data_IF_362422796566
#
_entry.id   IF_362422796566
#
_cell.length_a   1.000
_cell.length_b   1.000
_cell.length_c   1.000
_cell.angle_alpha   90.00
_cell.angle_beta   90.00
_cell.angle_gamma   90.00
#
_symmetry.space_group_name_H-M   'P 1'
#
loop_
_entity.id
_entity.type
_entity.pdbx_description
1 polymer ?
#
# COMPACT_ATOMS: atom_id res chain seq x y z
N UNK A 1 9.04 11.26 -2.35
CA UNK A 1 8.32 10.50 -2.01
C UNK A 1 6.94 10.87 -0.91
N UNK A 2 5.90 11.21 -1.26
CA UNK A 2 5.05 11.29 0.03
C UNK A 2 5.33 10.13 1.37
N UNK A 3 5.68 10.46 2.54
CA UNK A 3 5.88 9.74 3.76
C UNK A 3 4.09 9.61 3.83
N UNK A 4 4.33 8.11 4.04
CA UNK A 4 3.01 7.36 4.50
C UNK A 4 2.99 6.68 6.10
N UNK A 5 2.35 7.36 7.09
CA UNK A 5 2.09 7.14 8.20
C UNK A 5 0.97 6.14 8.56
N UNK A 6 1.26 4.68 9.29
CA UNK A 6 0.57 3.94 9.14
C UNK A 6 0.33 3.16 10.73
N UNK A 7 -0.83 3.55 11.23
CA UNK A 7 -1.54 3.19 12.48
C UNK A 7 -1.20 3.18 14.08
N UNK A 8 -2.17 4.24 14.34
CA UNK A 8 -2.44 4.77 15.93
C UNK A 8 -3.17 3.15 15.93
N UNK A 9 -3.07 2.47 16.96
CA UNK A 9 -3.56 1.40 17.11
C UNK A 9 -4.25 1.79 18.35
N UNK A 10 -4.26 2.75 18.84
CA UNK A 10 -4.75 2.83 20.11
C UNK A 10 -6.38 2.73 20.53
N UNK A 11 -7.16 1.66 21.42
CA UNK A 11 -8.90 1.41 20.68
C UNK A 11 -8.69 0.40 20.15
N UNK A 12 -8.00 0.05 19.20
CA UNK A 12 -7.82 -1.23 17.97
C UNK A 12 -8.16 -0.25 16.83
N UNK A 13 -7.84 1.23 16.65
CA UNK A 13 -8.39 1.87 15.58
C UNK A 13 -7.07 1.81 14.68
N UNK A 14 -7.07 1.99 13.47
CA UNK A 14 -6.15 1.63 12.64
C UNK A 14 -6.09 3.26 12.01
N UNK A 15 -4.81 4.14 11.43
CA UNK A 15 -4.76 5.81 11.02
C UNK A 15 -3.94 4.98 10.34
N UNK A 16 -4.36 5.32 8.89
CA UNK A 16 -3.45 5.43 7.40
C UNK A 16 -3.41 7.19 7.69
N UNK A 17 -2.06 7.86 6.93
CA UNK A 17 -1.83 9.29 7.07
C UNK A 17 -0.69 9.23 5.91
N UNK A 18 -1.07 9.92 4.64
CA UNK A 18 -0.30 10.22 3.19
C UNK A 18 -0.16 11.61 3.10
N UNK A 19 1.24 11.95 2.84
CA UNK A 19 1.72 13.46 2.76
C UNK A 19 1.35 13.77 0.98
N UNK A 20 0.66 13.25 0.32
CA UNK A 20 0.16 13.09 -0.86
C UNK A 20 -0.95 14.32 -1.06
N UNK A 21 -1.06 14.36 -2.42
CA UNK A 21 -2.02 15.75 -2.86
C UNK A 21 -3.50 15.70 -2.39
N UNK A 22 -4.10 14.74 -1.40
CA UNK A 22 -5.00 14.69 -0.41
C UNK A 22 -6.43 14.09 -1.41
N UNK A 23 -7.06 13.57 -1.33
CA UNK A 23 -8.50 13.11 -2.05
C UNK A 23 -9.15 14.20 -2.94
N UNK A 24 -9.87 13.82 -3.57
CA UNK A 24 -11.09 14.69 -4.27
C UNK A 24 -11.84 14.96 -3.25
N UNK A 25 -12.24 16.34 -3.23
CA UNK A 25 -13.67 16.89 -2.44
C UNK A 25 -14.66 17.79 -2.91
N UNK A 26 -14.44 17.97 -4.17
CA UNK A 26 -15.25 18.24 -5.52
C UNK A 26 -16.73 17.72 -5.35
N UNK A 27 -17.42 18.13 -5.77
CA UNK A 27 -18.88 17.11 -5.99
C UNK A 27 -18.66 16.55 -7.35
N UNK A 28 -19.15 15.08 -7.11
CA UNK A 28 -18.93 14.41 -8.03
C UNK A 28 -19.98 14.48 -8.96
N UNK A 29 -20.68 13.87 -10.01
CA UNK A 29 -21.41 13.95 -11.61
C UNK A 29 -22.66 13.32 -10.60
N UNK A 30 -22.41 12.77 -9.72
CA UNK A 30 -24.23 12.19 -8.75
C UNK A 30 -24.62 12.83 -7.82
N UNK A 31 -23.96 14.13 -7.56
CA UNK A 31 -24.53 15.05 -6.80
C UNK A 31 -24.23 14.98 -5.44
N UNK A 32 -23.15 13.91 -5.00
CA UNK A 32 -22.88 13.97 -3.81
C UNK A 32 -20.96 14.02 -3.31
N UNK A 33 -20.46 14.36 -2.71
CA UNK A 33 -18.88 14.75 -2.95
C UNK A 33 -18.11 13.31 -3.12
N UNK A 34 -17.07 13.57 -4.11
CA UNK A 34 -16.24 12.63 -4.55
C UNK A 34 -15.62 11.92 -3.17
N UNK A 35 -15.12 11.90 -2.06
CA UNK A 35 -14.95 11.30 -1.26
C UNK A 35 -16.10 10.28 -0.52
N UNK A 36 -17.03 10.74 -0.55
CA UNK A 36 -18.71 9.04 -0.27
C UNK A 36 -18.36 9.03 -1.44
N UNK A 37 -18.22 8.95 -2.79
CA UNK A 37 -18.42 8.02 -4.10
C UNK A 37 -17.57 7.05 -3.72
N UNK A 38 -16.11 7.45 -2.78
CA UNK A 38 -14.79 7.15 -3.10
C UNK A 38 -15.23 5.23 -1.80
N UNK A 39 -15.65 6.03 -0.68
CA UNK A 39 -15.82 5.37 0.35
C UNK A 39 -17.13 4.13 0.46
N UNK A 40 -18.22 4.46 -0.28
CA UNK A 40 -19.77 3.96 -0.78
C UNK A 40 -19.90 3.33 -2.07
N UNK A 41 -19.15 3.36 -3.52
CA UNK A 41 -19.94 3.26 -4.59
C UNK A 41 -18.18 2.11 -4.72
N UNK A 42 -18.61 0.78 -5.04
CA UNK A 42 -18.21 -0.27 -5.44
C UNK A 42 -17.39 0.38 -6.90
N UNK A 43 -16.16 0.08 -7.32
CA UNK A 43 -15.37 0.42 -8.76
C UNK A 43 -15.37 1.71 -8.93
N UNK A 44 -15.87 2.84 -8.20
CA UNK A 44 -15.28 4.30 -8.29
C UNK A 44 -13.60 4.72 -7.75
N UNK A 45 -12.85 3.74 -8.29
CA UNK A 45 -11.09 3.91 -8.39
C UNK A 45 -10.73 4.86 -9.38
N UNK A 46 -10.43 6.32 -9.12
CA UNK A 46 -10.12 7.20 -10.20
C UNK A 46 -8.69 6.32 -10.44
N UNK A 47 -8.08 5.52 -10.61
CA UNK A 47 -6.93 5.07 -10.85
C UNK A 47 -7.13 4.69 -12.23
N UNK A 48 -7.86 4.08 -12.76
CA UNK A 48 -8.60 3.58 -14.55
C UNK A 48 -8.18 4.67 -15.43
N UNK A 49 -8.05 6.03 -14.91
CA UNK A 49 -8.03 6.60 -16.22
C UNK A 49 -6.24 6.66 -16.30
N UNK A 50 -5.60 6.65 -17.77
CA UNK A 50 -4.54 7.42 -17.90
C UNK A 50 -4.36 8.77 -17.67
N UNK A 51 -5.42 9.54 -17.50
CA UNK A 51 -5.15 10.94 -16.77
C UNK A 51 -4.78 11.05 -15.29
N UNK A 52 -4.76 10.13 -15.02
CA UNK A 52 -4.93 9.88 -13.02
C UNK A 52 -4.07 9.74 -12.96
N UNK A 53 -2.96 9.86 -12.99
CA UNK A 53 -1.41 10.44 -12.71
C UNK A 53 -0.62 9.10 -11.62
N UNK A 54 -1.52 7.80 -11.49
CA UNK A 54 -0.88 7.09 -10.99
C UNK A 54 -0.07 6.27 -12.10
N UNK A 55 1.36 5.80 -11.32
CA UNK A 55 2.43 4.88 -11.94
C UNK A 55 2.46 4.13 -11.69
N UNK A 56 2.12 3.35 -10.44
CA UNK A 56 2.02 2.02 -9.64
C UNK A 56 0.79 2.13 -8.53
N UNK A 57 -0.15 1.11 -8.53
CA UNK A 57 -0.91 0.96 -7.78
C UNK A 57 -1.33 -0.20 -7.32
N UNK A 58 -1.87 -0.93 -6.13
CA UNK A 58 -1.84 -1.93 -5.20
C UNK A 58 -3.29 -2.17 -5.85
N UNK A 59 -4.05 -1.27 -5.94
CA UNK A 59 -5.51 -1.20 -6.16
C UNK A 59 -5.78 -1.57 -7.74
N UNK A 60 -6.46 -2.80 -8.03
CA UNK A 60 -6.83 -2.58 -8.99
C UNK A 60 -8.35 -2.85 -9.89
N UNK A 61 -9.08 -3.39 -8.38
CA UNK A 61 -10.51 -2.89 -8.84
C UNK A 61 -11.17 -1.73 -8.28
N UNK A 62 -10.45 -0.79 -7.98
CA UNK A 62 -10.96 0.15 -6.88
C UNK A 62 -12.27 0.53 -5.95
N UNK A 63 -12.01 -1.24 -5.31
CA UNK A 63 -12.64 -1.11 -4.47
C UNK A 63 -12.77 -1.11 -2.48
N UNK A 64 -11.22 -1.07 -2.49
CA UNK A 64 -10.16 -1.12 -1.48
C UNK A 64 -10.83 0.07 -0.06
N UNK A 65 -11.22 0.96 -0.82
CA UNK A 65 -11.70 1.88 0.23
C UNK A 65 -12.98 1.65 0.44
N UNK A 66 -14.03 1.05 -0.11
CA UNK A 66 -15.69 0.77 0.34
C UNK A 66 -15.56 -0.24 0.82
N UNK A 67 -14.52 -1.61 0.56
CA UNK A 67 -14.54 -2.43 1.56
C UNK A 67 -14.17 -2.48 3.17
N UNK A 68 -12.91 -1.83 3.24
CA UNK A 68 -13.14 -0.91 4.07
C UNK A 68 -13.95 -0.29 4.98
N UNK A 69 -14.32 0.84 4.41
CA UNK A 69 -15.78 1.47 4.92
C UNK A 69 -17.36 -0.20 5.44
N UNK A 70 -17.41 -0.67 4.18
CA UNK A 70 -18.33 -1.52 4.85
C UNK A 70 -18.22 -2.86 6.13
N UNK A 71 -16.69 -3.13 6.27
CA UNK A 71 -17.02 -4.05 7.28
C UNK A 71 -16.31 -3.44 8.09
N UNK A 72 -16.40 -1.62 8.71
CA UNK A 72 -16.33 -0.80 9.63
C UNK A 72 -17.54 -0.60 10.59
N UNK A 73 -16.78 -0.41 12.05
CA UNK A 73 -18.45 0.17 12.79
C UNK A 73 -18.04 1.72 12.78
N UNK A 74 -16.77 2.04 11.98
CA UNK A 74 -17.37 3.40 11.73
C UNK A 74 -15.93 4.10 10.98
N UNK A 75 -15.78 4.99 9.70
CA UNK A 75 -14.81 5.56 9.24
C UNK A 75 -14.34 6.39 9.13
N UNK A 76 -13.83 7.72 9.82
CA UNK A 76 -13.28 9.04 9.17
C UNK A 76 -12.22 9.28 8.73
N UNK A 77 -12.85 10.45 7.39
CA UNK A 77 -11.85 10.85 6.76
C UNK A 77 -11.58 12.27 6.65
N UNK A 78 -9.74 12.74 6.69
CA UNK A 78 -9.63 13.82 6.63
C UNK A 78 -8.80 13.93 5.76
N UNK A 79 -8.72 15.27 5.11
CA UNK A 79 -8.11 15.56 3.70
C UNK A 79 -7.82 17.16 3.84
N UNK A 80 -6.45 17.05 3.55
CA UNK A 80 -5.81 18.09 3.83
C UNK A 80 -5.46 18.47 2.41
N UNK A 81 -6.20 19.66 1.92
CA UNK A 81 -6.58 19.91 0.06
C UNK A 81 -7.20 21.72 0.24
N UNK A 82 -6.32 22.29 -1.01
CA UNK A 82 -6.75 23.51 -1.19
C UNK A 82 -6.52 24.56 -0.22
N UNK A 83 -5.56 24.82 0.41
CA UNK A 83 -5.98 25.40 2.61
C UNK A 83 -6.71 24.63 2.88
N UNK A 84 -7.41 24.08 2.84
CA UNK A 84 -8.72 23.52 3.56
C UNK A 84 -8.32 22.59 4.71
N UNK A 85 -8.90 21.84 5.66
CA UNK A 85 -8.97 20.27 6.22
C UNK A 85 -10.66 20.71 6.25
N UNK A 86 -10.90 19.13 5.03
CA UNK A 86 -12.34 18.46 5.32
C UNK A 86 -12.50 17.46 5.94
N UNK A 87 -13.97 16.90 6.64
CA UNK A 87 -13.28 15.95 7.41
C UNK A 87 -14.97 15.19 6.48
N UNK A 88 -15.06 14.12 6.81
CA UNK A 88 -16.64 13.08 6.40
C UNK A 88 -16.11 11.57 7.02
N UNK A 89 -17.05 11.53 7.66
CA UNK A 89 -17.74 10.32 8.10
C UNK A 89 -18.28 9.28 8.36
N UNK A 90 -18.74 8.17 8.54
CA UNK A 90 -19.29 6.98 7.96
C UNK A 90 -19.56 6.25 8.76
N UNK A 91 -20.90 5.44 8.89
CA UNK A 91 -20.96 4.61 10.47
C UNK A 91 -21.61 3.23 9.80
N UNK A 92 -22.31 2.22 10.52
CA UNK A 92 -23.04 1.41 10.34
C UNK A 92 -22.45 0.47 9.10
N UNK A 93 -21.74 0.35 8.53
CA UNK A 93 -20.75 -0.18 7.47
C UNK A 93 -20.89 0.82 5.97
N UNK A 94 -21.09 1.97 5.98
CA UNK A 94 -21.06 3.22 5.38
C UNK A 94 -22.67 3.57 4.94
N UNK A 95 -23.87 2.84 5.68
CA UNK A 95 -24.78 3.47 5.14
C UNK A 95 -25.33 4.86 5.67
N UNK A 96 -24.68 4.83 6.74
CA UNK A 96 -24.85 6.69 7.52
C UNK A 96 -23.47 6.90 7.18
N UNK A 97 -23.75 8.59 6.53
CA UNK A 97 -22.74 9.50 5.91
C UNK A 97 -22.75 11.05 6.47
N UNK A 98 -21.86 11.53 6.96
CA UNK A 98 -21.92 12.43 7.92
C UNK A 98 -22.07 13.79 6.58
N UNK A 99 -22.22 15.47 6.34
CA UNK A 99 -21.77 16.10 5.49
C UNK A 99 -19.95 15.99 5.43
N UNK A 100 -19.94 16.10 4.41
CA UNK A 100 -18.53 16.69 4.05
C UNK A 100 -18.08 18.44 4.34
N UNK A 101 -17.35 18.29 5.58
CA UNK A 101 -17.28 19.53 5.97
C UNK A 101 -15.80 20.40 6.57
N UNK A 102 -15.85 21.67 6.41
CA UNK A 102 -14.26 22.40 6.59
C UNK A 102 -14.41 22.36 8.22
N UNK A 103 -12.92 21.81 8.27
CA UNK A 103 -13.01 21.66 10.03
C UNK A 103 -11.70 22.70 10.16
N UNK A 104 -11.16 23.10 9.19
CA UNK A 104 -9.78 24.04 9.40
C UNK A 104 -9.33 24.25 7.99
N UNK A 105 -7.85 25.56 8.76
CA UNK A 105 -7.11 25.27 7.40
C UNK A 105 -5.89 25.10 7.56
N UNK A 106 -5.06 24.79 6.83
CA UNK A 106 -3.48 23.87 6.30
C UNK A 106 -2.57 24.75 5.37
N UNK A 107 -1.50 24.11 5.78
CA UNK A 107 -0.67 24.44 4.65
C UNK A 107 0.10 22.82 3.92
N UNK A 108 -0.54 22.40 4.96
CA UNK A 108 0.01 20.74 4.23
C UNK A 108 -1.51 20.37 3.20
N UNK A 109 -0.72 18.98 2.45
CA UNK A 109 -1.77 18.36 1.58
C UNK A 109 -1.43 16.43 2.12
N UNK A 110 -2.76 16.30 1.99
CA UNK A 110 -2.34 14.37 2.35
C UNK A 110 -4.08 14.57 2.81
N UNK A 111 -4.00 13.24 2.91
CA UNK A 111 -5.15 12.16 3.50
C UNK A 111 -5.02 11.87 4.28
N UNK A 112 -5.80 11.53 5.81
CA UNK A 112 -6.10 11.10 7.11
C UNK A 112 -7.22 9.80 6.70
N UNK A 113 -7.19 8.66 7.26
CA UNK A 113 -8.18 7.71 6.91
C UNK A 113 -7.92 6.86 8.51
N UNK A 114 -8.95 6.55 9.36
CA UNK A 114 -9.59 6.52 10.68
C UNK A 114 -10.31 5.45 10.65
N UNK A 115 -10.10 4.14 10.66
CA UNK A 115 -11.23 3.01 11.37
C UNK A 115 -11.31 2.75 12.00
N UNK A 116 -12.34 2.01 12.38
CA UNK A 116 -12.57 0.73 13.53
C UNK A 116 -13.21 -0.60 12.50
N UNK A 117 -12.67 -1.57 12.87
CA UNK A 117 -13.33 -3.15 11.98
C UNK A 117 -14.54 -3.52 13.08
N UNK A 118 -15.45 -3.76 12.13
CA UNK A 118 -16.55 -4.43 12.69
C UNK A 118 -16.53 -5.43 13.52
N UNK A 119 -16.56 -5.76 14.86
CA UNK A 119 -16.65 -7.05 15.30
C UNK A 119 -17.51 -8.20 14.88
N UNK A 120 -18.87 -7.71 14.43
CA UNK A 120 -19.68 -8.83 14.19
C UNK A 120 -19.21 -9.25 12.26
N UNK A 121 -18.69 -8.76 12.14
CA UNK A 121 -17.87 -9.21 10.47
C UNK A 121 -16.70 -10.04 10.89
N UNK A 122 -15.85 -9.74 11.59
CA UNK A 122 -14.52 -10.57 12.19
C UNK A 122 -14.76 -11.71 13.03
N UNK A 123 -14.04 -12.58 13.27
CA UNK A 123 -13.83 -13.26 14.43
C UNK A 123 -12.75 -12.95 15.53
N UNK A 124 -11.67 -12.23 14.93
CA UNK A 124 -10.54 -11.15 15.48
C UNK A 124 -10.67 -9.75 15.03
N UNK A 125 -10.49 -8.46 16.04
CA UNK A 125 -10.22 -7.23 15.34
C UNK A 125 -9.17 -6.80 16.31
N UNK A 126 -8.39 -7.80 16.27
CA UNK A 126 -6.79 -7.27 17.23
C UNK A 126 -5.92 -7.29 16.22
N UNK A 127 -5.19 -6.25 16.24
CA UNK A 127 -4.12 -5.96 14.86
C UNK A 127 -3.20 -6.24 15.25
N UNK A 128 -2.37 -7.41 14.66
CA UNK A 128 -1.22 -7.29 14.88
C UNK A 128 0.19 -6.10 14.39
N UNK A 129 1.14 -5.93 15.07
CA UNK A 129 1.52 -4.99 14.88
C UNK A 129 2.81 -5.34 14.05
N UNK A 130 3.52 -6.48 14.21
CA UNK A 130 4.03 -7.49 13.25
C UNK A 130 3.40 -7.55 11.93
N UNK A 131 2.46 -8.16 11.47
CA UNK A 131 1.83 -8.43 10.22
C UNK A 131 1.83 -7.13 9.29
N UNK A 132 1.67 -5.44 10.29
CA UNK A 132 1.31 -4.58 9.89
C UNK A 132 2.91 -4.15 9.06
N UNK A 133 3.43 -4.39 10.64
CA UNK A 133 5.01 -3.72 10.14
C UNK A 133 5.73 -4.51 8.96
N UNK A 134 5.78 -5.91 8.74
CA UNK A 134 6.27 -6.60 7.64
C UNK A 134 5.76 -6.22 6.27
N UNK A 135 4.26 -6.08 5.95
CA UNK A 135 3.57 -5.31 4.84
C UNK A 135 3.96 -4.14 4.86
N UNK A 136 4.50 -3.12 5.28
CA UNK A 136 4.89 -2.07 5.39
C UNK A 136 6.42 -2.03 4.77
N UNK A 137 7.33 -3.13 5.03
CA UNK A 137 8.83 -3.34 5.00
C UNK A 137 8.50 -3.93 3.68
N UNK A 138 7.87 -5.27 3.67
CA UNK A 138 7.84 -5.03 1.90
C UNK A 138 7.04 -4.09 1.00
N UNK A 139 6.29 -3.32 1.16
CA UNK A 139 5.74 -2.22 0.39
C UNK A 139 6.88 -1.07 0.37
N UNK A 140 7.99 -0.82 0.98
CA UNK A 140 9.17 0.11 1.19
C UNK A 140 10.21 -0.60 0.37
N UNK A 141 10.23 -1.61 -0.19
CA UNK A 141 10.82 -2.87 -0.80
C UNK A 141 10.78 -1.98 -2.09
N UNK A 142 9.65 -2.12 -2.19
CA UNK A 142 8.73 -2.29 -3.48
C UNK A 142 8.90 -1.05 -4.30
N UNK A 143 8.70 -0.16 -3.69
CA UNK A 143 8.54 1.29 -3.75
C UNK A 143 9.47 2.01 -3.45
N UNK A 144 10.30 2.17 -4.59
CA UNK A 144 12.04 2.99 -3.89
C UNK A 144 12.07 3.73 -3.74
N UNK A 145 12.24 4.62 -2.34
CA UNK A 145 12.73 5.95 -2.22
C UNK A 145 11.62 6.33 -1.07
N UNK A 146 10.20 5.45 -1.46
CA UNK A 146 8.93 5.84 -0.65
C UNK A 146 9.29 5.03 1.56
N UNK A 147 9.57 6.34 2.24
CA UNK A 147 9.05 6.12 3.62
C UNK A 147 8.02 5.73 4.20
N UNK A 148 7.95 5.00 4.91
CA UNK A 148 6.89 4.38 5.92
C UNK A 148 6.87 4.27 7.33
N UNK A 149 6.05 4.56 7.84
CA UNK A 149 6.47 4.95 9.12
C UNK A 149 5.14 4.33 10.17
N UNK A 150 5.39 2.81 10.77
CA UNK A 150 4.25 2.49 11.34
C UNK A 150 4.48 2.11 12.80
N UNK A 151 3.25 3.08 13.68
CA UNK A 151 3.22 2.86 15.40
C UNK A 151 2.21 1.94 15.67
N UNK A 152 2.71 1.84 17.06
CA UNK A 152 1.72 0.94 18.09
C UNK A 152 1.54 1.98 18.96
N UNK A 153 0.64 2.77 19.06
CA UNK A 153 0.07 3.71 20.41
C UNK A 153 -0.59 3.00 21.58
N UNK A 154 -0.46 1.70 21.32
CA UNK A 154 -1.84 1.10 22.68
C UNK A 154 -0.34 0.94 23.80
N UNK A 155 -1.12 1.12 24.91
CA UNK A 155 -0.69 1.31 26.16
C UNK A 155 -0.17 0.37 26.76
N UNK A 156 1.53 0.28 27.16
CA UNK A 156 2.23 -0.70 27.62
C UNK A 156 2.77 -1.13 26.17
N UNK A 157 2.64 -1.15 25.10
CA UNK A 157 3.28 -1.66 23.61
C UNK A 157 3.66 -0.54 22.43
N UNK A 158 3.97 0.40 23.29
CA UNK A 158 4.64 2.11 22.42
C UNK A 158 5.52 1.42 21.55
N UNK A 159 5.74 1.49 20.29
CA UNK A 159 6.82 1.67 19.38
C UNK A 159 6.95 1.82 18.05
N UNK A 160 7.95 2.08 16.98
CA UNK A 160 7.82 2.29 15.65
C UNK A 160 8.76 2.29 15.36
N UNK A 161 8.34 1.89 14.01
CA UNK A 161 9.07 1.16 13.05
C UNK A 161 9.05 1.84 11.79
N UNK A 162 10.54 2.51 11.22
CA UNK A 162 10.64 3.41 9.62
C UNK A 162 11.63 2.37 8.60
N UNK A 163 10.73 2.25 7.62
CA UNK A 163 11.08 1.84 6.72
C UNK A 163 11.41 2.46 5.12
N UNK A 164 12.33 2.75 4.69
CA UNK A 164 12.84 3.60 3.66
C UNK A 164 14.21 3.25 3.13
N UNK A 165 14.16 2.74 1.81
CA UNK A 165 14.93 2.23 0.99
C UNK A 165 14.84 2.72 -0.44
N UNK A 166 16.34 3.49 -0.38
CA UNK A 166 16.49 3.48 -1.71
C UNK A 166 17.02 3.00 -3.26
N UNK A 167 17.72 1.60 -2.54
CA UNK A 167 18.01 0.65 -3.69
C UNK A 167 16.93 -0.45 -4.03
N UNK A 168 15.52 -0.26 -3.60
CA UNK A 168 14.91 -0.86 -3.73
C UNK A 168 14.99 -2.16 -3.72
N UNK A 169 15.24 -3.20 -4.71
CA UNK A 169 15.03 -4.70 -5.13
C UNK A 169 16.11 -4.52 -4.19
N UNK A 170 17.27 -4.14 -4.55
CA UNK A 170 18.43 -4.53 -4.40
C UNK A 170 18.45 -4.68 -2.90
N UNK A 171 18.14 -3.72 -1.97
CA UNK A 171 18.05 -3.83 -0.63
C UNK A 171 16.90 -4.59 0.05
N UNK A 172 16.23 -5.42 -0.84
CA UNK A 172 15.36 -6.46 -0.68
C UNK A 172 16.05 -8.15 -0.35
N UNK A 173 16.85 -8.03 -1.48
CA UNK A 173 17.51 -9.13 -1.90
C UNK A 173 18.83 -9.16 -0.59
N UNK A 174 19.18 -8.15 -0.21
CA UNK A 174 20.47 -7.94 0.95
C UNK A 174 19.59 -8.56 2.13
N UNK A 175 18.65 -8.32 2.34
CA UNK A 175 17.22 -8.61 3.57
C UNK A 175 16.85 -9.74 3.59
N UNK A 176 16.87 -10.78 2.34
CA UNK A 176 16.35 -12.06 2.48
C UNK A 176 17.29 -12.90 2.66
N UNK A 177 18.87 -12.22 2.45
CA UNK A 177 20.02 -12.86 2.62
C UNK A 177 21.00 -12.79 3.30
N UNK A 178 20.62 -11.87 4.71
CA UNK A 178 21.07 -11.42 5.56
C UNK A 178 21.73 -12.52 6.72
N UNK A 179 21.24 -13.84 6.76
CA UNK A 179 21.60 -14.48 7.78
C UNK A 179 22.53 -15.70 6.45
N UNK A 180 22.83 -15.58 5.55
CA UNK A 180 23.11 -16.33 4.26
C UNK A 180 24.50 -16.10 3.33
N UNK A 181 25.13 -17.24 3.17
CA UNK A 181 26.50 -17.16 2.62
C UNK A 181 26.34 -16.82 0.95
N UNK A 182 26.54 -16.10 0.49
CA UNK A 182 25.70 -15.50 -0.46
C UNK A 182 27.14 -15.40 -1.44
N UNK A 183 27.32 -15.69 -3.04
CA UNK A 183 28.41 -15.60 -3.88
C UNK A 183 28.91 -14.53 -4.70
N UNK A 184 27.95 -13.54 -4.66
CA UNK A 184 28.21 -12.48 -5.48
C UNK A 184 27.67 -11.36 -4.53
N UNK A 185 27.68 -9.94 -4.90
CA UNK A 185 26.42 -9.30 -4.96
C UNK A 185 25.15 -8.88 -5.29
N UNK A 186 23.92 -8.54 -5.04
CA UNK A 186 22.57 -8.57 -5.87
C UNK A 186 23.30 -7.80 -6.98
N UNK A 187 22.20 -8.34 -8.10
CA UNK A 187 22.53 -8.23 -9.79
C UNK A 187 20.90 -7.59 -9.73
N UNK A 188 20.57 -6.46 -10.25
CA UNK A 188 19.41 -6.29 -10.55
C UNK A 188 19.53 -5.55 -12.09
N UNK A 189 18.33 -5.42 -12.66
CA UNK A 189 17.98 -4.95 -14.04
C UNK A 189 16.71 -4.50 -13.99
N UNK A 190 16.41 -3.42 -14.89
CA UNK A 190 15.28 -2.62 -15.45
C UNK A 190 14.93 -2.63 -16.76
N UNK A 191 14.11 -2.86 -16.94
CA UNK A 191 13.59 -3.21 -19.10
C UNK A 191 11.63 -2.52 -19.25
N UNK A 192 11.59 -2.23 -20.39
CA UNK A 192 10.02 -1.85 -20.57
C UNK A 192 9.80 -2.18 -21.59
N UNK A 193 8.97 -3.01 -21.47
CA UNK A 193 8.66 -3.95 -23.61
C UNK A 193 7.06 -3.34 -23.29
N UNK A 194 6.26 -2.91 -24.23
CA UNK A 194 4.97 -2.38 -24.66
C UNK A 194 4.04 -1.85 -23.28
N UNK A 195 5.21 -1.37 -23.09
CA UNK A 195 4.77 -0.38 -21.83
C UNK A 195 4.68 -0.63 -20.45
N UNK A 196 4.96 -1.97 -20.32
CA UNK A 196 5.01 -3.27 -19.17
C UNK A 196 6.50 -2.53 -18.29
N UNK A 197 6.84 -2.21 -17.29
CA UNK A 197 7.95 -1.59 -16.84
C UNK A 197 8.30 -3.51 -16.18
N UNK A 198 9.75 -3.90 -16.36
CA UNK A 198 10.28 -5.24 -15.32
C UNK A 198 11.28 -4.59 -14.79
N UNK A 199 11.13 -4.76 -13.45
CA UNK A 199 12.52 -4.80 -12.55
C UNK A 199 12.80 -6.30 -11.83
N UNK A 200 13.87 -6.70 -11.85
CA UNK A 200 14.38 -7.85 -11.43
C UNK A 200 15.53 -7.75 -10.49
N UNK A 201 15.85 -9.09 -9.28
CA UNK A 201 17.38 -9.20 -8.58
C UNK A 201 16.83 -10.52 -8.70
N UNK A 202 18.34 -10.68 -8.54
CA UNK A 202 18.88 -12.59 -8.00
C UNK A 202 19.72 -11.83 -7.51
N UNK A 203 19.99 -12.94 -6.68
CA UNK A 203 21.50 -13.54 -6.11
C UNK A 203 21.53 -14.84 -5.47
N UNK A 204 22.86 -15.33 -5.75
CA UNK A 204 22.92 -16.72 -5.34
C UNK A 204 23.85 -17.25 -4.14
N UNK A 205 23.12 -17.71 -3.67
CA UNK A 205 24.01 -18.39 -1.91
C UNK A 205 24.25 -20.08 -1.90
N UNK A 206 24.54 -20.29 -0.80
CA UNK A 206 25.23 -21.92 -0.78
C UNK A 206 23.74 -22.53 -0.41
N UNK A 207 22.80 -21.84 -0.88
CA UNK A 207 21.57 -22.88 -0.56
C UNK A 207 21.29 -23.67 -1.32
N UNK A 208 20.62 -25.32 -1.99
CA UNK A 208 19.88 -25.65 -3.18
C UNK A 208 18.78 -25.35 -3.51
N UNK A 209 18.05 -24.91 -3.09
CA UNK A 209 16.52 -24.23 -2.93
C UNK A 209 16.29 -22.60 -3.51
N UNK A 210 15.64 -22.56 -4.62
CA UNK A 210 15.24 -21.96 -5.47
C UNK A 210 14.30 -20.93 -4.98
N UNK A 211 14.38 -19.70 -4.29
CA UNK A 211 13.11 -19.14 -3.88
C UNK A 211 12.87 -18.04 -4.83
N UNK A 212 11.47 -17.94 -5.41
CA UNK A 212 11.16 -16.17 -6.45
C UNK A 212 10.19 -15.91 -5.51
N UNK A 213 10.11 -14.33 -5.97
CA UNK A 213 9.33 -13.38 -5.01
C UNK A 213 8.71 -12.74 -6.03
N UNK A 214 7.79 -12.54 -7.11
CA UNK A 214 6.98 -12.39 -7.74
C UNK A 214 5.95 -11.89 -7.51
N UNK A 215 6.16 -9.94 -8.00
CA UNK A 215 5.05 -9.15 -7.56
C UNK A 215 4.46 -8.60 -9.35
N UNK A 216 2.91 -8.61 -9.04
CA UNK A 216 2.32 -7.34 -10.33
C UNK A 216 2.16 -6.27 -9.56
N UNK A 217 2.70 -4.83 -9.72
CA UNK A 217 3.06 -3.24 -8.77
C UNK A 217 3.40 -4.05 -7.32
N UNK A 218 2.92 -3.81 -6.66
CA UNK A 218 2.99 -4.28 -5.28
C UNK A 218 2.19 -4.97 -4.22
N UNK A 219 1.59 -5.85 -5.22
CA UNK A 219 0.60 -6.91 -4.80
C UNK A 219 1.87 -8.55 -5.57
N UNK A 220 2.05 -8.99 -4.02
CA UNK A 220 2.66 -10.57 -4.32
C UNK A 220 1.99 -11.53 -5.21
N UNK A 221 2.49 -11.84 -6.32
CA UNK A 221 1.84 -13.21 -7.63
C UNK A 221 2.40 -14.52 -6.58
N UNK A 222 1.23 -14.93 -5.27
CA UNK A 222 1.72 -16.40 -4.59
C UNK A 222 1.50 -17.60 -5.09
N UNK A 223 0.71 -17.66 -6.85
CA UNK A 223 0.48 -18.33 -7.40
C UNK A 223 1.67 -18.78 -8.61
N UNK A 224 2.10 -17.57 -8.35
CA UNK A 224 3.40 -17.80 -10.06
C UNK A 224 2.40 -16.72 -11.13
N UNK A 225 2.96 -16.53 -11.96
CA UNK A 225 2.29 -16.10 -13.07
C UNK A 225 2.97 -16.04 -14.63
N UNK A 226 2.44 -15.73 -15.83
CA UNK A 226 3.12 -15.37 -17.17
C UNK A 226 4.82 -14.70 -16.82
N UNK A 227 5.05 -14.09 -16.20
CA UNK A 227 6.41 -13.38 -15.86
C UNK A 227 7.20 -13.72 -15.14
N UNK A 228 6.49 -14.75 -14.15
CA UNK A 228 7.60 -16.01 -13.63
C UNK A 228 8.27 -17.10 -14.23
N UNK A 229 7.37 -17.36 -14.99
CA UNK A 229 7.61 -18.56 -16.53
C UNK A 229 8.52 -18.01 -17.04
N UNK A 230 8.43 -16.48 -17.54
CA UNK A 230 9.12 -15.86 -18.82
C UNK A 230 10.74 -16.05 -18.06
N UNK A 231 10.47 -15.59 -16.63
CA UNK A 231 12.31 -15.56 -15.87
C UNK A 231 12.99 -16.84 -15.67
N UNK A 232 12.08 -17.84 -15.68
CA UNK A 232 12.75 -19.23 -15.68
C UNK A 232 13.21 -19.48 -16.89
N UNK A 233 12.10 -19.00 -18.29
CA UNK A 233 12.68 -19.85 -19.02
C UNK A 233 13.56 -19.06 -19.72
N UNK A 234 13.89 -17.54 -19.68
CA UNK A 234 15.14 -17.13 -20.09
C UNK A 234 16.23 -17.23 -19.32
N UNK A 235 16.27 -17.86 -18.17
CA UNK A 235 17.09 -18.28 -17.24
C UNK A 235 18.07 -19.77 -17.82
N UNK A 236 16.71 -20.59 -18.28
CA UNK A 236 17.82 -21.95 -18.56
C UNK A 236 18.13 -21.63 -19.90
N UNK A 237 17.66 -20.96 -21.16
CA UNK A 237 17.86 -20.90 -22.46
C UNK A 237 19.65 -19.96 -22.54
N UNK A 238 19.70 -19.39 -21.21
CA UNK A 238 21.24 -18.62 -21.37
C UNK A 238 22.06 -20.23 -20.62
N UNK A 239 21.56 -20.88 -20.20
CA UNK A 239 22.26 -22.09 -19.72
C UNK A 239 23.00 -22.99 -20.77
N UNK A 240 21.95 -23.16 -21.42
CA UNK A 240 21.82 -24.41 -22.47
C UNK A 240 22.91 -24.15 -24.27
N UNK A 241 23.55 -22.69 -23.96
CA UNK A 241 24.35 -22.12 -24.70
C UNK A 241 25.89 -21.90 -24.30
N UNK A 242 26.06 -22.56 -22.97
CA UNK A 242 27.88 -22.20 -22.79
C UNK A 242 28.03 -24.04 -22.46
#
# INVERSE_FOLDING_TARGET
>A
FPTRRSSDLKDNVICVEDEGRGMPVDMHASGVPTVQVIYTVLHAGGKFSTEGGYKTSGGLHGVGASVVNALSEWVEVTVHRDGKIYRMSFSDGGREVSKLEVIGKTNKTGSKVRFKADKTMFSTTKYSFHQIAERAQEDAFLLEGLKLVVRDEREGKEREEVYHYEQGLVAFMEYLHEDKQVFHKPVAFSGMSNDIKVDCAFQYTDEYQENIFSFVNIVRTKDGGTHETGDRKSTRLNSSHS
#
